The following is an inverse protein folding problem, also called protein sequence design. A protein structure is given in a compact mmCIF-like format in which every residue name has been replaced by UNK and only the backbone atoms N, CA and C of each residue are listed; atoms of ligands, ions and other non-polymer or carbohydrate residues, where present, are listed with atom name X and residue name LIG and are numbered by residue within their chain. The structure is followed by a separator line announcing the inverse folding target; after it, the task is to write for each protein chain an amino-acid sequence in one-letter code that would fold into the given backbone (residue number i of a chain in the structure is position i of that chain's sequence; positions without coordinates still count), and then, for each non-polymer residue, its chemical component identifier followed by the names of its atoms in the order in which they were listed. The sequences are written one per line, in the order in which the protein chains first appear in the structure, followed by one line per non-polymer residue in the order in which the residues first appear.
data_IF_852920113148
#
_entry.id   IF_852920113148
#
_cell.length_a   1.000
_cell.length_b   1.000
_cell.length_c   1.000
_cell.angle_alpha   90.00
_cell.angle_beta   90.00
_cell.angle_gamma   90.00
#
_symmetry.space_group_name_H-M   'P 1'
#
loop_
_entity.id
_entity.type
_entity.pdbx_description
1 polymer ?
#
# COMPACT_ATOMS: atom_id res chain seq x y z
N UNK A 1 -25.99 3.74 -5.09
CA UNK A 1 -26.36 2.62 -5.28
C UNK A 1 -25.36 1.70 -3.97
N UNK A 2 -25.58 1.04 -3.05
CA UNK A 2 -24.54 0.56 -1.84
C UNK A 2 -24.00 -0.42 -1.95
N UNK A 3 -23.10 -0.12 -1.80
CA UNK A 3 -21.90 -1.26 -2.38
C UNK A 3 -22.26 -2.19 -1.94
N UNK A 4 -21.94 -3.36 -2.27
CA UNK A 4 -22.60 -5.20 -2.76
C UNK A 4 -21.75 -5.55 -0.87
N UNK A 5 -22.59 -6.26 -0.60
CA UNK A 5 -22.49 -6.69 0.62
C UNK A 5 -21.76 -7.70 0.90
N UNK A 6 -20.92 -7.68 1.84
CA UNK A 6 -19.48 -8.96 1.63
C UNK A 6 -20.00 -10.60 0.91
N UNK A 7 -21.15 -11.02 1.48
CA UNK A 7 -21.98 -11.70 0.95
C UNK A 7 -22.55 -11.92 -0.18
N UNK A 8 -22.76 -11.02 -0.95
CA UNK A 8 -22.58 -11.13 -2.34
C UNK A 8 -22.19 -11.27 -3.62
N UNK A 9 -20.55 -10.83 -2.78
CA UNK A 9 -19.41 -11.29 -3.85
C UNK A 9 -18.94 -12.70 -3.98
N UNK A 10 -18.22 -12.78 -5.16
CA UNK A 10 -18.80 -14.41 -5.67
C UNK A 10 -17.11 -14.71 -4.64
N UNK A 11 -17.14 -16.01 -4.05
CA UNK A 11 -16.30 -16.23 -3.58
C UNK A 11 -14.75 -16.07 -3.78
N UNK A 12 -14.39 -15.58 -3.16
CA UNK A 12 -12.47 -15.55 -3.69
C UNK A 12 -11.60 -16.86 -4.46
N UNK A 13 -11.17 -16.55 -5.64
CA UNK A 13 -10.40 -17.28 -6.31
C UNK A 13 -8.28 -17.44 -5.91
N UNK A 14 -7.92 -18.00 -5.26
CA UNK A 14 -6.21 -18.05 -4.93
C UNK A 14 -5.50 -18.96 -6.13
N UNK A 15 -4.92 -17.33 -6.90
CA UNK A 15 -3.72 -17.99 -7.81
C UNK A 15 -2.12 -17.72 -7.08
N UNK A 16 -1.17 -18.61 -7.67
CA UNK A 16 -0.14 -18.99 -7.63
C UNK A 16 0.52 -17.81 -8.55
N UNK A 17 1.25 -16.71 -8.27
CA UNK A 17 1.74 -16.02 -9.38
C UNK A 17 3.17 -16.24 -9.64
N UNK A 18 4.08 -16.73 -8.79
CA UNK A 18 5.44 -16.60 -8.50
C UNK A 18 6.15 -16.87 -7.09
N UNK A 19 7.06 -16.71 -7.21
CA UNK A 19 7.47 -16.68 -5.73
C UNK A 19 7.43 -14.99 -5.13
N UNK A 20 7.26 -15.33 -3.27
CA UNK A 20 7.06 -14.30 -2.72
C UNK A 20 8.50 -13.70 -2.11
N UNK A 21 8.16 -12.21 -2.21
CA UNK A 21 9.31 -11.42 -2.14
C UNK A 21 9.42 -10.23 -0.96
N UNK A 22 11.01 -10.01 -0.01
CA UNK A 22 11.43 -9.36 0.32
C UNK A 22 12.26 -8.21 0.38
N UNK A 23 12.56 -7.23 0.60
CA UNK A 23 14.01 -6.82 0.82
C UNK A 23 15.31 -7.53 1.07
N UNK A 24 16.37 -7.33 -0.04
CA UNK A 24 17.51 -7.81 0.37
C UNK A 24 18.57 -6.95 2.12
N UNK A 25 17.78 -5.55 2.09
CA UNK A 25 18.60 -5.11 3.35
C UNK A 25 17.72 -3.97 3.87
N UNK A 26 17.72 -3.72 4.95
CA UNK A 26 16.82 -2.48 5.69
C UNK A 26 17.60 -1.19 4.81
N UNK A 27 16.04 -0.35 4.20
CA UNK A 27 16.30 0.79 4.13
C UNK A 27 15.77 1.89 5.06
N UNK A 28 16.40 2.88 5.16
CA UNK A 28 15.96 4.25 5.93
C UNK A 28 15.79 5.53 5.61
N UNK A 29 14.51 5.86 5.10
CA UNK A 29 14.39 7.33 4.73
C UNK A 29 13.92 8.55 5.36
N UNK A 30 14.89 9.33 5.73
CA UNK A 30 14.39 10.80 6.22
C UNK A 30 13.81 12.07 5.09
N UNK A 31 13.02 12.65 5.96
CA UNK A 31 12.45 13.63 4.87
C UNK A 31 11.40 14.37 6.13
N UNK A 32 10.53 15.29 5.57
CA UNK A 32 9.09 16.08 5.73
C UNK A 32 8.29 15.71 5.46
N UNK A 33 6.80 15.27 6.42
CA UNK A 33 5.54 14.67 5.94
C UNK A 33 4.81 16.94 5.00
N UNK A 34 4.25 16.55 4.08
CA UNK A 34 3.60 17.45 3.44
C UNK A 34 2.41 18.55 4.05
N UNK A 35 1.71 17.45 4.78
CA UNK A 35 0.75 18.28 5.84
C UNK A 35 1.12 18.61 7.07
N UNK A 36 1.93 18.04 7.93
CA UNK A 36 2.60 17.86 8.99
C UNK A 36 3.86 19.03 9.22
N UNK A 37 4.15 19.14 8.35
CA UNK A 37 5.92 20.14 7.94
C UNK A 37 7.05 19.45 9.13
N UNK A 38 6.35 18.50 9.21
CA UNK A 38 7.55 17.56 10.30
C UNK A 38 8.55 16.84 9.87
N UNK A 39 9.54 16.64 10.80
CA UNK A 39 10.24 15.48 10.50
C UNK A 39 9.58 13.85 10.41
N UNK A 40 10.05 12.89 9.49
CA UNK A 40 9.72 11.87 10.03
C UNK A 40 10.78 11.00 9.60
N UNK A 41 10.91 9.90 9.79
CA UNK A 41 11.43 8.71 9.49
C UNK A 41 11.16 7.18 9.13
N UNK A 42 11.56 6.79 8.54
CA UNK A 42 10.76 5.46 7.92
C UNK A 42 11.66 4.14 7.89
N UNK A 43 11.46 3.48 8.31
CA UNK A 43 12.68 2.12 8.01
C UNK A 43 11.67 1.25 7.78
N UNK A 44 12.32 0.72 6.83
CA UNK A 44 11.28 -0.95 6.20
C UNK A 44 12.69 -1.87 6.30
N UNK A 45 12.04 -3.08 6.99
CA UNK A 45 12.93 -4.01 7.47
C UNK A 45 12.20 -5.40 6.68
N UNK A 46 13.11 -6.21 5.97
CA UNK A 46 13.07 -7.47 5.28
C UNK A 46 11.65 -8.50 6.29
N UNK A 47 10.93 -9.22 6.05
CA UNK A 47 10.43 -9.82 6.79
C UNK A 47 10.09 -11.77 5.90
N UNK A 48 10.00 -12.28 6.71
CA UNK A 48 9.85 -13.65 6.24
C UNK A 48 8.73 -14.20 5.59
N UNK A 49 8.80 -15.15 4.52
CA UNK A 49 7.55 -15.26 4.24
C UNK A 49 6.81 -15.93 5.13
N UNK A 50 5.03 -15.40 4.35
CA UNK A 50 3.92 -14.92 4.56
C UNK A 50 3.80 -13.82 6.06
N UNK A 51 4.47 -13.38 6.37
CA UNK A 51 4.33 -12.19 7.18
C UNK A 51 3.28 -11.68 6.51
N UNK A 52 3.47 -10.55 5.08
CA UNK A 52 2.67 -9.71 5.61
C UNK A 52 3.62 -8.49 5.29
N UNK A 53 2.71 -7.42 5.28
CA UNK A 53 3.07 -5.82 5.85
C UNK A 53 2.68 -6.12 7.06
N UNK A 54 3.66 -5.18 7.89
CA UNK A 54 3.59 -5.09 9.12
C UNK A 54 3.93 -3.46 9.96
N UNK A 55 3.49 -3.04 10.57
CA UNK A 55 3.60 -1.25 10.58
C UNK A 55 3.35 -1.17 12.22
N UNK A 56 4.63 -0.31 12.74
CA UNK A 56 4.46 0.36 14.03
C UNK A 56 5.11 1.91 14.04
N UNK A 57 4.28 2.41 15.03
CA UNK A 57 4.44 3.88 14.68
C UNK A 57 5.13 4.17 16.02
N UNK A 58 6.56 4.94 16.09
CA UNK A 58 7.27 5.30 17.41
C UNK A 58 7.76 4.13 18.06
N UNK A 59 7.99 3.60 18.97
CA UNK A 59 8.12 2.40 20.11
C UNK A 59 6.80 2.02 20.52
N UNK A 60 5.78 1.78 19.53
CA UNK A 60 4.44 1.14 19.62
C UNK A 60 5.12 -0.14 19.42
N UNK A 61 4.18 -1.08 19.09
CA UNK A 61 4.57 -2.67 18.92
C UNK A 61 4.07 -2.81 17.90
N UNK A 62 5.14 -3.60 17.29
CA UNK A 62 4.76 -3.90 15.89
C UNK A 62 3.33 -4.68 15.29
N UNK A 63 2.41 -4.08 14.27
CA UNK A 63 1.29 -5.27 14.14
C UNK A 63 0.94 -5.10 12.62
N UNK A 64 0.43 -6.46 12.17
CA UNK A 64 0.18 -6.63 10.98
C UNK A 64 -0.71 -5.73 10.36
N UNK A 65 -0.51 -5.43 9.10
CA UNK A 65 -1.20 -4.26 8.49
C UNK A 65 -2.16 -4.43 7.85
N UNK A 66 -3.60 -4.06 7.81
CA UNK A 66 -4.92 -4.49 6.96
C UNK A 66 -5.52 -3.57 7.15
N UNK A 67 -6.53 -3.90 6.01
CA UNK A 67 -7.50 -3.12 5.29
C UNK A 67 -8.50 -2.27 6.73
N UNK A 68 -8.56 -2.96 7.66
CA UNK A 68 -9.04 -2.25 8.57
C UNK A 68 -8.83 -0.94 9.54
N UNK A 69 -7.68 -0.84 9.58
CA UNK A 69 -6.47 0.31 10.06
C UNK A 69 -7.10 1.45 8.95
N UNK A 70 -7.64 1.03 7.72
CA UNK A 70 -7.49 2.65 7.17
C UNK A 70 -8.42 3.32 7.62
N UNK A 71 -8.02 4.54 7.47
CA UNK A 71 -9.41 5.81 8.59
C UNK A 71 -8.60 6.52 6.64
N UNK A 72 -10.50 7.27 6.81
CA UNK A 72 -11.26 8.13 5.40
C UNK A 72 -10.98 9.47 6.53
N UNK A 73 -9.85 9.90 5.16
CA UNK A 73 -9.09 11.22 6.06
C UNK A 73 -8.80 11.99 4.08
N UNK A 74 -9.56 13.46 4.40
CA UNK A 74 -9.43 14.25 2.95
C UNK A 74 -7.61 13.94 2.17
N UNK A 75 -7.30 13.91 1.54
CA UNK A 75 -5.81 14.40 0.74
C UNK A 75 -4.85 13.01 0.92
N UNK A 76 -5.00 12.17 1.76
CA UNK A 76 -3.84 10.86 1.72
C UNK A 76 -4.83 9.81 2.32
N UNK A 77 -3.96 8.68 2.28
CA UNK A 77 -4.18 7.53 3.12
C UNK A 77 -3.81 7.46 4.12
N UNK A 78 -4.56 7.06 5.38
CA UNK A 78 -3.74 7.10 6.21
C UNK A 78 -4.37 5.63 7.24
N UNK A 79 -3.81 5.25 8.12
CA UNK A 79 -3.76 3.84 9.06
C UNK A 79 -4.09 4.46 10.65
N UNK A 80 -5.00 3.94 10.96
CA UNK A 80 -5.34 4.10 12.41
C UNK A 80 -4.68 2.66 13.00
N UNK A 81 -3.40 2.67 13.93
CA UNK A 81 -3.24 1.38 14.63
C UNK A 81 -3.48 1.51 15.98
N UNK A 82 -3.78 0.17 16.40
CA UNK A 82 -4.31 -0.50 17.75
C UNK A 82 -3.76 0.55 18.90
N UNK A 83 -2.37 1.13 18.60
CA UNK A 83 -2.27 1.97 19.69
C UNK A 83 -2.97 3.40 19.68
N UNK A 84 -3.84 3.70 18.88
CA UNK A 84 -4.48 4.84 18.80
C UNK A 84 -4.07 5.99 18.04
N UNK A 85 -2.25 5.42 17.52
CA UNK A 85 -1.95 6.49 16.76
C UNK A 85 -2.20 6.47 15.32
N UNK A 86 -2.09 7.81 14.73
CA UNK A 86 -2.30 7.19 12.85
C UNK A 86 -0.71 7.24 12.17
N UNK A 87 -0.61 7.31 11.01
CA UNK A 87 0.04 7.27 10.21
C UNK A 87 -0.32 7.49 9.05
N UNK A 88 -0.26 8.89 8.57
CA UNK A 88 -0.57 9.11 7.09
C UNK A 88 0.21 9.30 6.01
N UNK A 89 0.04 9.52 4.60
CA UNK A 89 0.47 9.40 3.58
C UNK A 89 1.32 7.94 3.58
N UNK A 90 0.35 7.29 3.41
CA UNK A 90 1.64 5.89 3.40
C UNK A 90 1.60 5.17 1.91
N UNK A 91 0.46 5.96 1.18
CA UNK A 91 -0.01 5.50 -0.19
C UNK A 91 1.19 5.23 -1.02
N UNK A 92 2.36 6.05 -1.47
CA UNK A 92 3.34 6.12 -2.32
C UNK A 92 4.64 4.86 -1.81
N UNK A 93 4.39 4.62 -0.52
CA UNK A 93 5.38 3.49 -0.08
C UNK A 93 4.43 2.53 -0.44
N UNK A 94 3.69 1.78 0.21
CA UNK A 94 2.38 1.05 -0.60
C UNK A 94 2.71 0.48 -1.71
N UNK A 95 2.54 1.80 -2.49
CA UNK A 95 2.52 1.51 -4.18
C UNK A 95 3.80 1.13 -4.34
N UNK A 96 5.18 1.53 -4.29
CA UNK A 96 6.16 1.01 -4.31
C UNK A 96 6.33 -0.33 -4.25
N UNK A 97 6.11 -0.73 -3.18
CA UNK A 97 6.21 -1.67 -2.60
C UNK A 97 5.46 -3.20 -3.24
N UNK A 98 4.09 -3.03 -3.18
CA UNK A 98 3.45 -3.76 -4.43
C UNK A 98 3.81 -3.89 -5.85
N UNK A 99 4.67 -2.30 -6.31
CA UNK A 99 4.61 -2.14 -7.30
C UNK A 99 6.04 -2.88 -8.00
N UNK A 100 7.09 -3.22 -6.99
CA UNK A 100 8.56 -4.00 -7.10
C UNK A 100 7.62 -5.60 -6.65
N UNK A 101 6.78 -5.77 -6.44
CA UNK A 101 5.81 -7.28 -5.80
C UNK A 101 6.54 -8.06 -4.68
N UNK A 102 6.82 -6.74 -3.58
CA UNK A 102 6.85 -7.10 -2.12
C UNK A 102 5.72 -6.84 -1.69
N UNK A 103 5.69 -7.83 -0.61
CA UNK A 103 4.49 -8.31 0.26
C UNK A 103 4.99 -8.45 1.60
N UNK A 104 6.47 -8.66 1.58
CA UNK A 104 6.72 -8.86 3.12
C UNK A 104 7.10 -8.32 3.73
N UNK A 105 7.22 -6.92 4.54
CA UNK A 105 7.96 -6.15 4.68
C UNK A 105 7.67 -5.41 6.39
N UNK A 106 8.25 -5.34 7.37
CA UNK A 106 8.48 -4.48 8.56
C UNK A 106 8.31 -3.08 8.23
N UNK A 107 7.42 -2.11 8.51
CA UNK A 107 7.69 -0.37 8.31
C UNK A 107 7.56 0.72 9.58
N UNK A 108 8.47 0.84 10.36
CA UNK A 108 8.09 1.61 11.63
C UNK A 108 8.70 3.25 10.85
N UNK A 109 7.56 3.95 11.29
CA UNK A 109 7.52 4.93 11.25
C UNK A 109 7.58 6.08 12.35
N UNK A 110 8.91 7.16 12.73
CA UNK A 110 8.58 7.73 13.66
C UNK A 110 8.23 9.46 13.21
N UNK A 111 7.11 9.71 13.62
CA UNK A 111 6.65 10.63 12.90
C UNK A 111 4.69 9.65 13.17
N UNK A 112 4.12 10.69 12.41
CA UNK A 112 2.58 11.07 12.24
C UNK A 112 2.11 10.39 10.65
N UNK A 113 3.29 11.05 9.71
CA UNK A 113 3.04 11.03 8.58
C UNK A 113 4.40 10.53 7.67
N UNK A 114 4.46 10.00 6.75
CA UNK A 114 5.39 9.45 5.80
C UNK A 114 5.86 10.70 5.42
N UNK A 115 7.62 10.85 4.79
CA UNK A 115 8.01 11.50 4.37
C UNK A 115 7.09 11.93 2.52
N UNK A 116 7.16 13.13 2.39
CA UNK A 116 6.21 13.19 1.17
C UNK A 116 7.51 13.21 -0.35
N UNK A 117 8.70 13.51 -0.05
CA UNK A 117 10.05 13.46 -0.95
C UNK A 117 9.42 13.66 -2.29
N UNK A 118 9.55 13.94 -3.23
CA UNK A 118 9.56 14.57 -4.54
C UNK A 118 7.78 14.44 -4.66
N UNK A 119 7.28 13.28 -3.91
CA UNK A 119 5.57 13.93 -4.54
C UNK A 119 5.32 12.21 -5.04
N UNK A 120 5.74 11.39 -5.50
CA UNK A 120 5.44 10.39 -6.20
C UNK A 120 6.07 9.19 -5.76
N UNK A 121 5.91 7.96 -6.25
CA UNK A 121 6.59 6.53 -5.20
C UNK A 121 8.13 6.26 -5.49
N UNK A 122 8.61 7.02 -7.05
CA UNK A 122 9.59 6.56 -7.33
C UNK A 122 10.94 7.01 -6.34
N UNK A 123 10.87 7.97 -5.52
CA UNK A 123 12.16 7.77 -4.65
C UNK A 123 12.40 6.47 -3.84
N UNK A 124 11.20 6.19 -3.45
CA UNK A 124 10.69 4.69 -2.59
C UNK A 124 11.26 3.57 -3.74
N UNK A 125 11.17 3.65 -4.90
CA UNK A 125 11.39 2.60 -5.73
C UNK A 125 12.96 2.42 -5.65
N UNK A 126 13.42 3.56 -6.29
CA UNK A 126 15.02 3.82 -6.01
C UNK A 126 15.44 2.87 -4.91
N UNK A 127 15.29 3.75 -3.71
CA UNK A 127 15.64 2.84 -2.67
C UNK A 127 15.41 1.54 -2.20
N UNK A 128 14.52 0.55 -2.43
CA UNK A 128 13.81 -0.40 -3.16
C UNK A 128 15.18 -0.96 -4.02
N UNK A 129 15.43 -0.74 -5.13
CA UNK A 129 16.38 -1.14 -6.31
C UNK A 129 17.79 -0.76 -5.85
N UNK A 130 18.21 0.17 -5.19
CA UNK A 130 19.87 0.23 -4.05
C UNK A 130 19.74 -0.77 -3.19
N UNK A 131 18.75 -1.34 -2.29
CA UNK A 131 18.83 -2.45 -1.54
C UNK A 131 19.28 -3.81 -2.33
N UNK A 132 18.49 -3.89 -2.93
CA UNK A 132 17.66 -5.58 -3.91
C UNK A 132 16.44 -5.89 -3.39
N UNK A 133 16.21 -7.44 -4.00
CA UNK A 133 15.06 -7.63 -3.82
C UNK A 133 15.63 -9.46 -3.48
N UNK A 134 14.62 -9.89 -2.85
CA UNK A 134 15.15 -11.43 -2.52
C UNK A 134 13.44 -12.58 -2.92
N UNK A 135 13.84 -12.98 -3.22
CA UNK A 135 12.66 -14.52 -3.48
C UNK A 135 12.88 -14.94 -1.96
N UNK A 136 11.75 -15.44 -1.83
CA UNK A 136 11.74 -16.25 -0.79
C UNK A 136 10.94 -17.58 -1.03
N UNK A 137 10.97 -18.42 -0.41
CA UNK A 137 10.45 -20.27 -1.05
C UNK A 137 9.14 -20.59 -1.44
N UNK A 138 8.57 -19.66 -1.03
CA UNK A 138 6.87 -19.52 -0.56
C UNK A 138 6.10 -18.94 -2.03
N UNK A 139 5.49 -20.00 -2.54
CA UNK A 139 4.98 -19.20 -3.65
C UNK A 139 3.91 -17.86 -3.15
N UNK A 140 3.69 -16.87 -4.15
CA UNK A 140 3.12 -15.39 -3.85
C UNK A 140 2.09 -16.22 -4.45
N UNK A 141 0.45 -15.72 -3.48
CA UNK A 141 -0.73 -15.90 -3.96
C UNK A 141 -1.24 -14.50 -4.29
N UNK A 142 -2.45 -14.62 -5.15
CA UNK A 142 -2.82 -13.54 -5.65
C UNK A 142 -4.57 -13.76 -6.01
N UNK A 143 -5.45 -12.80 -5.73
CA UNK A 143 -6.89 -13.03 -5.29
C UNK A 143 -7.26 -12.58 -7.21
N UNK A 144 -7.60 -13.34 -7.63
CA UNK A 144 -8.20 -13.43 -9.13
C UNK A 144 -9.59 -12.57 -8.83
N UNK A 145 -9.81 -11.49 -8.96
CA UNK A 145 -11.52 -10.96 -9.01
C UNK A 145 -11.99 -11.70 -10.87
N UNK A 146 -13.16 -11.95 -10.20
CA UNK A 146 -13.89 -12.09 -11.28
C UNK A 146 -14.51 -10.13 -12.14
N UNK A 147 -15.36 -10.67 -12.99
CA UNK A 147 -15.75 -9.21 -13.99
C UNK A 147 -16.30 -8.69 -12.90
N UNK A 148 -16.34 -7.32 -12.79
CA UNK A 148 -16.77 -6.26 -11.55
C UNK A 148 -17.28 -4.95 -11.68
N UNK A 149 -18.19 -4.44 -11.84
CA UNK A 149 -18.33 -2.64 -12.02
C UNK A 149 -19.04 -2.22 -10.64
N UNK A 150 -18.75 -1.56 -9.79
CA UNK A 150 -18.75 -1.12 -8.16
C UNK A 150 -19.03 0.70 -9.23
N UNK A 151 -20.10 0.78 -8.52
CA UNK A 151 -20.46 2.48 -8.24
C UNK A 151 -20.75 2.97 -7.26
N UNK A 152 -19.86 4.10 -6.51
CA UNK A 152 -19.85 4.71 -5.46
C UNK A 152 -19.85 5.98 -5.27
N UNK A 153 -21.38 7.17 -5.53
CA UNK A 153 -21.16 8.08 -5.42
C UNK A 153 -20.76 8.74 -7.27
N UNK A 154 -20.42 9.43 -7.20
CA UNK A 154 -20.03 9.83 -8.55
C UNK A 154 -18.60 8.95 -9.13
N UNK A 155 -17.90 8.30 -8.02
CA UNK A 155 -16.96 7.26 -8.34
C UNK A 155 -17.40 5.76 -9.24
N UNK A 156 -16.86 5.60 -10.12
CA UNK A 156 -16.99 4.24 -10.62
C UNK A 156 -15.40 3.29 -10.53
N UNK A 157 -15.39 2.03 -10.48
CA UNK A 157 -14.49 0.76 -10.42
C UNK A 157 -14.85 -0.27 -11.55
N UNK A 158 -14.22 -0.68 -12.03
CA UNK A 158 -14.11 -2.01 -13.45
C UNK A 158 -13.16 -2.54 -12.83
N UNK A 159 -13.16 -4.01 -12.50
CA UNK A 159 -12.09 -5.08 -13.13
C UNK A 159 -12.87 -6.04 -14.23
N UNK A 160 -11.72 -6.08 -15.10
CA UNK A 160 -11.99 -7.11 -16.47
C UNK A 160 -11.08 -7.80 -16.43
N UNK A 161 -11.05 -8.63 -17.05
CA UNK A 161 -9.83 -10.18 -16.87
C UNK A 161 -9.13 -9.15 -18.27
N UNK A 162 -7.46 -9.54 -17.95
CA UNK A 162 -6.85 -8.82 -18.39
C UNK A 162 -6.02 -10.02 -19.80
N UNK A 163 -5.94 -9.68 -20.84
CA UNK A 163 -5.27 -10.43 -22.37
C UNK A 163 -3.53 -10.32 -21.73
N UNK A 164 -2.88 -9.62 -21.07
CA UNK A 164 -1.55 -9.33 -21.22
C UNK A 164 -1.52 -9.47 -19.44
N UNK A 165 -0.07 -10.48 -19.40
CA UNK A 165 0.29 -11.05 -18.25
C UNK A 165 0.78 -9.43 -17.25
N UNK A 166 0.11 -9.59 -15.81
CA UNK A 166 0.40 -8.94 -14.84
C UNK A 166 -1.10 -7.90 -14.29
N UNK A 167 -0.86 -6.97 -13.87
CA UNK A 167 -1.99 -6.11 -13.25
C UNK A 167 -1.97 -4.65 -14.16
N UNK A 168 -3.07 -4.13 -14.69
CA UNK A 168 -2.69 -3.04 -16.13
C UNK A 168 -3.95 -2.17 -15.07
N UNK A 169 -3.76 -1.26 -14.46
CA UNK A 169 -4.48 0.10 -13.77
C UNK A 169 -4.77 1.00 -14.79
N UNK A 170 -6.05 1.68 -14.96
CA UNK A 170 -5.99 2.69 -15.36
C UNK A 170 -6.91 3.66 -15.15
N UNK A 171 -6.70 5.04 -14.24
CA UNK A 171 -7.35 5.97 -13.62
C UNK A 171 -7.33 7.18 -14.13
N UNK A 172 -8.85 7.89 -14.35
CA UNK A 172 -8.78 9.55 -14.70
C UNK A 172 -9.71 10.44 -13.53
N UNK A 173 -9.42 11.29 -13.06
CA UNK A 173 -10.19 12.27 -12.00
C UNK A 173 -10.72 13.38 -12.96
N UNK A 174 -11.54 13.25 -12.26
CA UNK A 174 -12.44 14.31 -13.19
C UNK A 174 -12.15 15.57 -12.08
N UNK A 175 -11.45 16.66 -12.05
CA UNK A 175 -11.34 18.05 -11.20
C UNK A 175 -12.67 19.17 -11.31
N UNK A 176 -13.79 18.99 -10.21
CA UNK A 176 -14.33 20.39 -10.83
C UNK A 176 -13.74 21.46 -10.58
N UNK A 177 -13.61 22.55 -11.82
CA UNK A 177 -13.07 23.81 -11.59
C UNK A 177 -13.54 24.53 -10.69
N UNK A 178 -13.59 24.95 -9.19
CA UNK A 178 -14.15 26.05 -8.65
C UNK A 178 -13.06 27.50 -9.10
N UNK A 179 -13.90 27.68 -10.12
CA UNK A 179 -12.99 28.87 -10.96
C UNK A 179 -12.62 29.81 -9.68
N UNK A 180 -11.16 30.31 -9.93
CA UNK A 180 -11.12 31.54 -9.44
C UNK A 180 -11.07 32.71 -9.86
#
# INVERSE_FOLDING_TARGET
MSLPKPSQLPEPIFVEIGKQKTLAKTITVNGIGVHSNQQSTVTIEPMSANSGFHIASHQHPMEKLTAEQLEDIPMCTALRLSSGHRVSMVEHLLAALAGMGIFNAAIRVLGAELPILDGSASPWVEKIKQVGIVELADPQKALRLPPLELQDGNSSYCCTPSTVSGLQISASIEIAHSGF
#
